data_IF_748346783174
#
_entry.id   IF_748346783174
#
_cell.length_a   1.000
_cell.length_b   1.000
_cell.length_c   1.000
_cell.angle_alpha   90.00
_cell.angle_beta   90.00
_cell.angle_gamma   90.00
#
_symmetry.space_group_name_H-M   'P 1'
#
loop_
_entity.id
_entity.type
_entity.pdbx_description
1 polymer ?
#
# COMPACT_ATOMS: atom_id res chain seq x y z
N UNK A 1 -7.31 -46.93 -52.28
CA UNK A 1 -6.78 -46.61 -50.93
C UNK A 1 -7.23 -45.53 -50.70
N UNK A 2 -8.32 -45.52 -49.69
CA UNK A 2 -8.81 -43.88 -49.47
C UNK A 2 -7.99 -43.61 -48.57
N UNK A 3 -7.18 -42.47 -48.05
CA UNK A 3 -6.29 -41.87 -47.32
C UNK A 3 -7.64 -41.16 -45.97
N UNK A 4 -7.99 -41.68 -45.11
CA UNK A 4 -7.87 -41.45 -44.02
C UNK A 4 -8.26 -39.96 -43.62
N UNK A 5 -8.68 -38.62 -43.85
CA UNK A 5 -8.18 -37.57 -43.24
C UNK A 5 -8.00 -37.64 -41.57
N UNK A 6 -6.70 -37.59 -41.35
CA UNK A 6 -6.28 -37.18 -39.61
C UNK A 6 -7.31 -36.09 -39.47
N UNK A 7 -8.31 -36.62 -38.48
CA UNK A 7 -9.04 -35.39 -37.84
C UNK A 7 -7.94 -34.42 -37.52
N UNK A 8 -8.50 -33.18 -37.87
CA UNK A 8 -7.76 -31.68 -37.46
C UNK A 8 -7.50 -31.98 -35.54
N UNK A 9 -6.28 -31.27 -35.33
CA UNK A 9 -5.80 -31.26 -33.83
C UNK A 9 -7.31 -30.21 -33.40
N UNK A 10 -8.07 -30.68 -32.55
CA UNK A 10 -9.39 -30.03 -32.04
C UNK A 10 -9.37 -28.93 -31.67
N UNK A 11 -9.93 -28.11 -31.95
CA UNK A 11 -10.31 -26.71 -31.95
C UNK A 11 -9.88 -26.09 -30.73
N UNK A 12 -8.62 -25.58 -31.22
CA UNK A 12 -7.82 -25.01 -29.55
C UNK A 12 -9.01 -23.60 -29.28
N UNK A 13 -9.79 -23.97 -28.33
CA UNK A 13 -10.74 -22.87 -28.04
C UNK A 13 -9.59 -22.12 -26.89
N UNK A 14 -9.66 -20.68 -27.44
CA UNK A 14 -9.19 -19.63 -26.51
C UNK A 14 -9.84 -19.57 -25.36
N UNK A 15 -9.73 -19.72 -24.21
CA UNK A 15 -10.62 -19.40 -23.24
C UNK A 15 -10.56 -18.12 -22.55
N UNK A 16 -10.38 -17.00 -23.14
CA UNK A 16 -9.83 -16.27 -23.11
C UNK A 16 -10.56 -14.75 -22.21
N UNK A 17 -11.92 -15.59 -22.16
CA UNK A 17 -13.25 -15.27 -21.23
C UNK A 17 -13.25 -15.71 -19.76
N UNK A 18 -12.19 -16.75 -19.58
CA UNK A 18 -12.27 -17.37 -18.42
C UNK A 18 -10.37 -16.97 -17.54
N UNK A 19 -10.23 -15.90 -18.44
CA UNK A 19 -8.74 -15.86 -17.62
C UNK A 19 -8.48 -15.01 -16.84
N UNK A 20 -7.98 -14.92 -15.67
CA UNK A 20 -8.58 -14.75 -13.78
C UNK A 20 -7.56 -13.29 -14.02
N UNK A 21 -8.47 -12.69 -13.36
CA UNK A 21 -8.23 -11.42 -13.45
C UNK A 21 -7.28 -11.06 -12.15
N UNK A 22 -6.27 -10.14 -11.94
CA UNK A 22 -5.64 -9.70 -10.54
C UNK A 22 -5.33 -8.83 -10.45
N UNK A 23 -5.41 -8.17 -9.07
CA UNK A 23 -4.83 -7.06 -8.73
C UNK A 23 -3.99 -7.57 -7.42
N UNK A 24 -2.36 -6.84 -7.61
CA UNK A 24 -2.06 -6.85 -6.44
C UNK A 24 -0.17 -5.58 -6.56
N UNK A 25 0.68 -5.82 -5.89
CA UNK A 25 1.28 -6.19 -5.55
C UNK A 25 1.91 -6.37 -4.22
N UNK A 26 2.36 -5.37 -3.54
CA UNK A 26 3.28 -4.98 -2.15
C UNK A 26 3.22 -4.54 -1.35
N UNK A 27 3.94 -4.41 0.19
CA UNK A 27 3.64 -3.22 0.72
C UNK A 27 4.92 -3.63 1.60
N UNK A 28 6.04 -2.63 1.72
CA UNK A 28 6.83 -2.36 2.69
C UNK A 28 7.04 -0.89 3.30
N UNK A 29 8.12 -1.45 4.12
CA UNK A 29 8.92 -0.22 4.71
C UNK A 29 9.78 0.82 3.93
N UNK A 30 9.24 2.01 3.73
CA UNK A 30 10.01 2.92 3.11
C UNK A 30 10.90 3.69 4.29
N UNK A 31 12.08 2.94 4.26
CA UNK A 31 12.89 3.35 5.40
C UNK A 31 13.46 4.85 5.12
N UNK A 32 13.95 5.43 4.34
CA UNK A 32 14.10 7.06 3.98
C UNK A 32 12.92 7.84 3.98
N UNK A 33 11.52 7.22 3.51
CA UNK A 33 10.78 7.97 3.14
C UNK A 33 10.69 9.15 2.40
N UNK A 34 11.31 8.76 0.48
CA UNK A 34 11.27 9.04 -0.68
C UNK A 34 10.08 8.69 -1.61
N UNK A 35 9.30 7.88 -1.21
CA UNK A 35 8.41 6.95 -1.50
C UNK A 35 8.26 6.02 -2.60
N UNK A 36 9.65 5.32 -2.56
CA UNK A 36 9.69 4.36 -3.64
C UNK A 36 10.58 3.02 -2.85
N UNK A 37 10.30 2.19 -3.69
CA UNK A 37 11.08 0.94 -3.12
C UNK A 37 12.38 0.57 -3.79
N UNK A 38 13.29 0.26 -2.53
CA UNK A 38 14.39 0.48 -2.65
C UNK A 38 14.92 -0.68 -2.42
N UNK A 39 16.22 -0.89 -3.02
CA UNK A 39 16.73 -2.26 -2.68
C UNK A 39 17.41 -2.09 -1.01
N UNK A 40 17.38 -3.28 -0.18
CA UNK A 40 17.68 -3.02 1.41
C UNK A 40 16.26 -2.85 2.20
N UNK A 41 14.99 -2.19 1.67
CA UNK A 41 14.12 -1.94 2.41
C UNK A 41 12.98 -3.14 2.41
N UNK A 42 12.51 -3.54 3.94
CA UNK A 42 11.87 -4.35 4.13
C UNK A 42 10.54 -4.58 4.16
N UNK A 43 10.10 -5.76 3.64
CA UNK A 43 8.26 -6.42 3.35
C UNK A 43 7.61 -5.92 4.67
N UNK A 44 6.65 -5.69 4.55
CA UNK A 44 5.61 -5.79 5.64
C UNK A 44 4.60 -6.55 5.63
N UNK A 45 4.49 -8.01 6.41
CA UNK A 45 3.95 -8.64 6.46
C UNK A 45 2.64 -8.56 7.52
N UNK A 46 1.58 -9.46 7.33
CA UNK A 46 0.01 -8.84 8.25
C UNK A 46 -0.50 -7.67 7.59
N UNK A 47 -0.46 -7.23 6.79
CA UNK A 47 -0.59 -6.34 6.53
C UNK A 47 -2.70 -6.72 5.81
N UNK A 48 -3.72 -6.11 6.52
CA UNK A 48 -4.95 -5.97 5.99
C UNK A 48 -4.97 -5.05 4.87
N UNK A 49 -5.32 -5.98 3.62
CA UNK A 49 -5.48 -4.98 2.46
C UNK A 49 -6.94 -5.49 2.10
N UNK A 50 -7.82 -4.48 1.95
CA UNK A 50 -9.45 -4.34 1.17
C UNK A 50 -9.37 -4.17 -0.35
N UNK A 51 -10.10 -5.06 -0.96
CA UNK A 51 -10.51 -4.54 -2.36
C UNK A 51 -12.12 -4.63 -2.17
N UNK A 52 -12.42 -3.69 -2.72
CA UNK A 52 -13.93 -3.08 -2.61
C UNK A 52 -14.19 -2.33 -4.49
N UNK A 53 -15.23 -3.49 -4.80
CA UNK A 53 -15.44 -3.10 -6.34
C UNK A 53 -17.14 -1.79 -6.43
N UNK A 54 -16.91 -1.24 -5.63
CA UNK A 54 -17.93 0.01 -5.66
C UNK A 54 -19.51 0.10 -5.46
N UNK A 55 -19.86 -1.21 -5.83
CA UNK A 55 -20.96 -2.14 -5.89
C UNK A 55 -21.51 -3.04 -4.43
N UNK A 56 -20.99 -3.00 -3.82
CA UNK A 56 -21.38 -3.21 -2.13
C UNK A 56 -20.43 -5.03 -1.71
N UNK A 57 -19.43 -5.18 -2.79
CA UNK A 57 -18.79 -6.36 -2.77
C UNK A 57 -17.31 -5.88 -2.22
N UNK A 58 -16.86 -6.29 -1.04
CA UNK A 58 -15.57 -6.41 -0.75
C UNK A 58 -15.12 -7.51 0.09
N UNK A 59 -14.03 -7.68 -0.69
CA UNK A 59 -12.98 -8.73 0.11
C UNK A 59 -11.46 -8.28 0.74
N UNK A 60 -11.44 -8.97 1.57
CA UNK A 60 -10.16 -8.43 2.55
C UNK A 60 -8.86 -9.71 2.31
N UNK A 61 -7.70 -9.40 2.89
CA UNK A 61 -6.62 -10.83 2.35
C UNK A 61 -5.48 -9.64 3.39
N UNK A 62 -4.24 -10.57 3.53
CA UNK A 62 -3.08 -9.78 4.60
C UNK A 62 -2.11 -10.56 3.66
N UNK A 63 -1.35 -9.25 3.84
CA UNK A 63 0.18 -9.54 3.47
C UNK A 63 0.69 -10.85 3.44
N UNK A 64 1.65 -11.50 2.94
CA UNK A 64 2.92 -12.82 3.12
C UNK A 64 3.64 -12.56 4.02
N UNK A 65 4.41 -13.39 4.68
CA UNK A 65 5.68 -13.41 5.08
C UNK A 65 7.03 -12.20 4.30
N UNK A 66 6.81 -12.12 2.92
CA UNK A 66 7.17 -10.96 1.99
C UNK A 66 6.11 -9.69 1.85
N UNK A 67 5.74 -9.29 2.70
CA UNK A 67 4.71 -8.54 1.91
C UNK A 67 4.12 -8.42 0.84
N UNK A 68 3.47 -9.31 0.43
CA UNK A 68 2.86 -9.67 -1.28
C UNK A 68 1.69 -10.01 -0.39
N UNK A 69 0.88 -9.47 -1.58
CA UNK A 69 -1.15 -9.58 -1.66
C UNK A 69 -1.08 -9.97 -2.63
N UNK A 70 -2.39 -10.51 -3.39
CA UNK A 70 -2.77 -10.27 -4.56
C UNK A 70 -4.44 -11.36 -4.44
N UNK A 71 -5.19 -10.44 -4.82
CA UNK A 71 -6.41 -10.69 -5.49
C UNK A 71 -7.00 -11.11 -6.67
N UNK A 72 -7.36 -12.35 -6.64
CA UNK A 72 -7.19 -13.39 -8.29
C UNK A 72 -8.72 -13.70 -8.57
N UNK A 73 -9.24 -13.54 -9.51
CA UNK A 73 -10.24 -13.94 -10.17
C UNK A 73 -11.56 -13.14 -9.94
N UNK A 74 -10.94 -11.45 -9.61
CA UNK A 74 -11.74 -10.37 -9.34
C UNK A 74 -12.56 -10.69 -10.97
N UNK A 75 -13.78 -9.79 -11.27
CA UNK A 75 -14.99 -9.44 -11.98
C UNK A 75 -14.07 -8.57 -13.31
N UNK A 76 -13.60 -8.73 -14.50
CA UNK A 76 -13.35 -7.62 -15.63
C UNK A 76 -14.01 -6.71 -15.46
N UNK A 77 -13.15 -5.64 -16.47
CA UNK A 77 -13.97 -4.28 -16.70
C UNK A 77 -14.92 -3.39 -15.18
N UNK A 78 -14.28 -3.79 -14.24
CA UNK A 78 -14.83 -2.70 -13.25
C UNK A 78 -13.93 -1.92 -13.05
N UNK A 79 -13.94 -0.78 -11.82
CA UNK A 79 -12.94 0.09 -10.93
C UNK A 79 -13.54 -0.84 -9.61
N UNK A 80 -12.25 -0.83 -8.92
CA UNK A 80 -11.70 -1.56 -7.98
C UNK A 80 -10.99 -0.47 -7.09
N UNK A 81 -11.46 -0.34 -5.70
CA UNK A 81 -10.71 0.66 -4.76
C UNK A 81 -9.59 -0.56 -3.65
N UNK A 82 -8.23 -0.08 -4.05
CA UNK A 82 -7.33 -1.09 -2.88
C UNK A 82 -7.55 0.18 -1.56
N UNK A 83 -7.79 -0.42 -0.54
CA UNK A 83 -7.55 0.28 0.94
C UNK A 83 -6.28 -0.27 1.89
N UNK A 84 -6.14 0.13 2.71
CA UNK A 84 -5.44 -0.40 3.96
C UNK A 84 -5.65 0.86 4.86
N UNK A 85 -6.32 0.28 6.05
CA UNK A 85 -6.84 0.93 7.55
C UNK A 85 -5.56 1.15 7.93
N UNK A 86 -4.75 2.33 8.28
CA UNK A 86 -3.94 2.69 9.33
C UNK A 86 -4.31 2.57 10.98
N UNK A 87 -3.38 2.24 11.34
CA UNK A 87 -3.42 1.77 12.64
C UNK A 87 -3.98 0.46 12.78
N UNK A 88 -3.67 -0.68 12.24
CA UNK A 88 -3.48 -2.33 11.77
C UNK A 88 -2.17 -2.14 12.72
N UNK A 89 -1.96 -3.37 13.91
CA UNK A 89 -0.57 -3.72 14.60
C UNK A 89 0.23 -4.12 13.78
N UNK A 90 0.18 -4.70 12.77
CA UNK A 90 1.14 -4.45 11.69
C UNK A 90 1.79 -3.22 11.04
N UNK A 91 0.94 -1.76 11.10
CA UNK A 91 1.49 -0.87 10.48
C UNK A 91 1.30 0.23 12.24
N UNK A 92 2.10 -0.45 13.23
CA UNK A 92 2.22 0.32 14.53
C UNK A 92 3.07 1.32 14.13
N UNK A 93 2.82 2.96 14.28
CA UNK A 93 4.51 3.90 14.45
C UNK A 93 4.63 4.02 12.84
N UNK A 94 3.93 3.20 12.11
CA UNK A 94 4.01 3.90 10.75
C UNK A 94 3.59 4.68 10.11
N UNK A 95 3.61 5.50 9.62
CA UNK A 95 2.66 6.43 8.52
C UNK A 95 2.93 6.41 6.58
N UNK A 96 2.18 6.32 5.88
CA UNK A 96 1.99 6.01 4.86
C UNK A 96 3.14 7.17 3.66
N UNK A 97 3.76 6.94 3.44
CA UNK A 97 4.21 7.80 2.01
C UNK A 97 4.00 8.76 1.41
N UNK A 98 4.98 8.94 0.52
CA UNK A 98 4.74 9.87 -0.46
C UNK A 98 4.56 9.18 -1.82
N UNK A 99 2.64 9.21 -2.41
CA UNK A 99 1.96 8.51 -3.42
C UNK A 99 3.02 8.80 -4.85
N UNK A 100 3.01 8.43 -5.78
CA UNK A 100 3.25 8.05 -6.83
C UNK A 100 5.06 9.06 -7.23
N UNK A 101 5.74 8.61 -6.43
CA UNK A 101 7.53 9.33 -6.37
C UNK A 101 7.92 9.42 -7.35
N UNK A 102 7.44 8.42 -8.44
CA UNK A 102 8.50 8.01 -9.49
C UNK A 102 7.31 9.05 -10.83
N UNK A 103 8.05 9.61 -11.71
CA UNK A 103 7.09 10.71 -12.71
C UNK A 103 6.51 9.12 -13.71
N UNK A 104 5.27 9.46 -13.91
CA UNK A 104 4.63 8.84 -14.75
C UNK A 104 5.70 8.26 -15.88
N UNK A 105 5.71 6.92 -16.34
CA UNK A 105 6.47 6.19 -17.15
C UNK A 105 7.18 5.35 -17.59
N UNK A 106 6.78 4.58 -16.58
CA UNK A 106 7.44 2.99 -16.72
C UNK A 106 8.23 2.49 -15.07
N UNK A 107 7.68 3.22 -14.12
CA UNK A 107 8.21 2.61 -12.53
C UNK A 107 6.92 2.48 -12.16
N UNK A 108 5.63 2.42 -12.44
CA UNK A 108 4.85 1.92 -11.87
C UNK A 108 4.64 1.16 -10.85
N UNK A 109 4.91 0.23 -10.83
CA UNK A 109 5.08 -1.17 -10.04
C UNK A 109 6.68 -1.07 -8.66
N UNK A 110 6.89 0.36 -8.19
CA UNK A 110 7.94 0.73 -8.17
C UNK A 110 8.14 2.05 -6.84
N UNK A 111 7.07 2.39 -6.56
CA UNK A 111 6.56 3.43 -5.94
C UNK A 111 5.11 3.48 -5.14
N UNK A 112 5.09 3.74 -4.06
CA UNK A 112 3.70 4.09 -3.55
C UNK A 112 2.83 4.79 -4.43
N UNK A 113 1.48 3.75 -4.68
CA UNK A 113 -0.11 4.17 -5.05
C UNK A 113 -1.19 4.84 -4.50
N UNK A 114 -0.33 4.73 -3.08
CA UNK A 114 -1.15 4.84 -2.24
C UNK A 114 -1.57 5.88 -1.20
N UNK A 115 -3.01 6.74 -1.66
CA UNK A 115 -3.34 8.26 -1.56
C UNK A 115 -3.55 8.28 0.17
N UNK A 116 -3.29 8.89 0.83
CA UNK A 116 -4.53 8.97 1.98
C UNK A 116 -5.79 9.66 2.04
N UNK A 117 -6.55 8.71 2.77
CA UNK A 117 -7.80 9.17 2.70
C UNK A 117 -8.29 9.02 4.34
N UNK A 118 -8.69 10.05 5.37
CA UNK A 118 -8.97 10.21 6.54
C UNK A 118 -8.24 8.72 7.51
N UNK A 119 -8.65 7.73 7.97
CA UNK A 119 -7.76 6.32 8.55
C UNK A 119 -7.22 5.31 7.53
N UNK A 120 -7.68 5.35 6.31
CA UNK A 120 -7.48 4.44 5.66
C UNK A 120 -6.20 5.67 4.28
N UNK A 121 -5.47 4.09 3.83
CA UNK A 121 -4.49 4.87 2.22
C UNK A 121 -5.23 3.49 1.17
N UNK A 122 -6.07 4.77 0.04
CA UNK A 122 -6.21 4.15 -1.08
C UNK A 122 -5.81 4.12 -2.38
N UNK A 123 -5.55 3.24 -3.04
CA UNK A 123 -5.56 3.63 -4.16
C UNK A 123 -6.52 2.51 -5.35
N UNK A 124 -7.00 3.42 -6.53
CA UNK A 124 -8.09 3.37 -7.58
C UNK A 124 -7.66 2.38 -8.67
N UNK A 125 -7.99 0.93 -9.16
CA UNK A 125 -7.33 0.12 -10.01
C UNK A 125 -8.75 0.26 -11.01
N UNK A 126 -8.46 0.07 -12.25
CA UNK A 126 -9.22 0.25 -13.60
C UNK A 126 -8.83 -0.98 -13.98
N UNK A 127 -9.71 -1.96 -14.05
CA UNK A 127 -9.55 -3.77 -14.18
C UNK A 127 -10.12 -3.60 -15.67
N UNK A 128 -8.97 -3.96 -16.89
CA UNK A 128 -9.27 -4.43 -18.14
C UNK A 128 -10.05 -5.82 -18.69
N UNK A 129 -10.19 -6.40 -19.84
CA UNK A 129 -10.73 -7.21 -19.98
C UNK A 129 -10.23 -8.84 -19.25
N UNK A 130 -10.92 -10.16 -19.33
CA UNK A 130 -10.31 -11.52 -18.49
C UNK A 130 -8.77 -11.35 -18.93
N UNK A 131 -8.44 -11.85 -18.27
CA UNK A 131 -6.66 -12.12 -18.17
C UNK A 131 -5.67 -10.73 -18.15
N UNK A 132 -6.50 -9.44 -17.57
CA UNK A 132 -5.94 -8.28 -17.52
C UNK A 132 -5.34 -8.77 -15.90
N UNK A 133 -3.88 -8.55 -15.61
CA UNK A 133 -3.03 -8.62 -14.56
C UNK A 133 -2.19 -7.69 -14.20
N UNK A 134 -3.04 -6.91 -12.85
CA UNK A 134 -2.06 -5.47 -12.60
C UNK A 134 -1.29 -5.75 -11.12
N UNK A 135 -0.20 -5.75 -11.20
CA UNK A 135 0.76 -5.94 -9.72
C UNK A 135 1.68 -4.33 -9.71
N UNK A 136 1.04 -3.69 -10.41
CA UNK A 136 1.79 -2.37 -9.88
C UNK A 136 1.08 -1.77 -8.47
N UNK A 137 0.07 -2.18 -7.87
CA UNK A 137 -0.19 -1.29 -6.59
C UNK A 137 0.34 -1.69 -5.06
N UNK A 138 1.18 -0.82 -5.42
CA UNK A 138 2.40 -0.63 -4.27
C UNK A 138 1.56 0.20 -2.82
N UNK A 139 2.21 -0.30 -1.83
CA UNK A 139 1.99 0.71 -0.38
C UNK A 139 3.12 0.68 -0.16
N UNK A 140 3.57 1.75 0.36
CA UNK A 140 5.00 1.98 1.14
C UNK A 140 4.43 2.68 2.52
N UNK A 141 5.00 2.36 3.54
CA UNK A 141 4.95 2.47 4.48
C UNK A 141 6.30 3.63 5.62
N UNK A 142 6.21 4.61 5.77
CA UNK A 142 7.66 5.16 6.89
C UNK A 142 7.03 5.34 8.17
N UNK A 143 8.60 5.24 8.46
CA UNK A 143 8.54 5.47 10.49
C UNK A 143 7.98 6.82 10.19
N UNK A 144 6.52 6.62 11.27
CA UNK A 144 5.94 8.14 11.72
C UNK A 144 6.34 9.00 12.29
N UNK A 145 6.63 10.08 12.48
CA UNK A 145 6.91 11.05 13.51
C UNK A 145 6.30 11.11 14.76
N UNK A 146 6.69 10.17 16.05
CA UNK A 146 6.55 10.41 17.29
C UNK A 146 6.67 11.43 18.10
N UNK A 147 5.77 12.56 18.30
CA UNK A 147 6.21 13.04 18.98
C UNK A 147 5.64 12.26 20.04
N UNK A 148 6.66 11.75 21.10
CA UNK A 148 6.58 11.35 22.16
C UNK A 148 6.32 12.43 23.44
N UNK A 149 5.26 11.79 24.07
CA UNK A 149 5.30 12.77 25.16
C UNK A 149 6.00 12.77 26.43
N UNK A 150 7.44 13.44 25.59
CA UNK A 150 8.63 13.86 27.18
C UNK A 150 7.73 14.80 27.70
N UNK A 151 7.27 14.69 28.83
CA UNK A 151 7.06 15.88 30.11
C UNK A 151 8.57 15.35 30.92
N UNK A 152 9.11 16.86 30.49
CA UNK A 152 10.31 17.33 31.08
C UNK A 152 10.51 18.13 32.17
N UNK A 153 10.86 17.81 33.30
CA UNK A 153 10.55 18.82 34.39
C UNK A 153 11.79 19.43 34.05
N UNK A 154 11.82 21.08 34.07
CA UNK A 154 12.72 21.86 33.91
C UNK A 154 12.58 22.81 35.18
N UNK A 155 13.60 22.63 35.91
CA UNK A 155 13.96 23.46 37.04
C UNK A 155 14.85 24.61 36.84
N UNK A 156 14.45 25.42 37.66
CA UNK A 156 15.09 26.76 37.26
C UNK A 156 16.70 26.43 38.81
N UNK A 157 17.05 27.59 38.22
CA UNK A 157 17.98 27.96 39.34
C UNK A 157 17.90 27.77 41.17
N UNK A 158 16.74 28.23 41.75
CA UNK A 158 16.40 27.84 42.88
C UNK A 158 15.63 26.28 43.17
N UNK A 159 15.08 25.35 42.05
CA UNK A 159 14.89 24.49 42.25
C UNK A 159 13.17 24.32 41.71
N UNK A 160 12.45 25.35 41.30
CA UNK A 160 11.26 24.90 41.36
C UNK A 160 10.95 24.67 39.93
N UNK A 161 10.12 23.72 39.76
CA UNK A 161 9.61 23.25 38.40
C UNK A 161 8.73 24.55 37.92
N UNK A 162 9.58 24.52 36.60
CA UNK A 162 8.45 25.57 35.44
C UNK A 162 7.72 24.61 34.48
N UNK A 163 6.64 24.58 33.97
CA UNK A 163 5.82 24.24 33.05
C UNK A 163 6.05 25.08 31.88
N UNK A 164 6.96 23.85 30.83
CA UNK A 164 7.01 24.37 29.70
C UNK A 164 5.87 23.91 28.91
N UNK A 165 5.76 24.38 27.31
CA UNK A 165 5.20 24.06 26.15
C UNK A 165 6.05 23.48 25.46
N UNK A 166 5.81 22.67 25.10
CA UNK A 166 6.67 22.30 23.32
C UNK A 166 5.99 21.80 21.98
N UNK A 167 6.13 22.79 21.16
CA UNK A 167 5.53 22.47 19.69
C UNK A 167 6.44 22.19 18.52
N UNK A 168 6.05 21.76 17.70
CA UNK A 168 7.13 21.77 16.38
C UNK A 168 6.75 22.97 15.12
N UNK A 169 7.25 23.44 15.05
CA UNK A 169 6.95 24.49 13.91
C UNK A 169 7.33 24.00 12.10
N UNK A 170 7.02 22.47 12.50
CA UNK A 170 7.69 22.33 10.85
C UNK A 170 8.93 22.17 10.50
N UNK A 171 10.08 22.61 11.50
CA UNK A 171 11.03 22.69 11.13
C UNK A 171 12.04 22.16 12.28
N UNK A 172 11.52 22.54 13.48
CA UNK A 172 12.00 22.32 14.82
C UNK A 172 11.27 22.52 15.30
N UNK A 173 11.93 21.75 16.97
CA UNK A 173 11.42 21.75 18.37
C UNK A 173 11.63 22.92 19.17
N UNK A 174 10.39 23.58 19.23
CA UNK A 174 10.09 24.85 19.83
C UNK A 174 9.91 24.86 21.89
N UNK A 175 10.80 25.48 22.52
CA UNK A 175 10.66 25.41 23.94
C UNK A 175 10.20 26.60 24.24
N UNK A 176 9.04 26.83 25.09
CA UNK A 176 8.34 28.11 25.77
C UNK A 176 8.60 27.53 26.85
N UNK A 177 9.26 28.51 27.99
CA UNK A 177 8.82 29.17 29.46
C UNK A 177 8.17 30.05 29.23
N UNK A 178 7.23 29.86 30.87
CA UNK A 178 6.59 31.27 31.22
C UNK A 178 6.68 31.21 32.61
#
# INVERSE_FOLDING_TARGET
VGFGKAAGLGDVELLCDNAPVEIGDYVWLDTDGDGRQDPGEDPIAGVEVTLDDGLGHSSTITTDANGRYRFAGITPNLTYTVSITVGQPSLAGLAPTSADALAEGGADGRDSDGVRAGTSVTATAAVGAAGHNDHSFDFGFRPGLALGNLVWHVVDDDGTVVAGKAWFDGNALRLYYS
#
